data_IF_426958864000
#
_entry.id   IF_426958864000
#
_cell.length_a   1.000
_cell.length_b   1.000
_cell.length_c   1.000
_cell.angle_alpha   90.00
_cell.angle_beta   90.00
_cell.angle_gamma   90.00
#
_symmetry.space_group_name_H-M   'P 1'
#
loop_
_entity.id
_entity.type
_entity.pdbx_description
1 polymer ?
#
# COMPACT_ATOMS: atom_id res chain seq x y z
N UNK A 1 -3.73 11.33 -17.62
CA UNK A 1 -2.17 10.83 -17.12
C UNK A 1 -2.05 9.77 -19.23
N UNK A 2 -0.83 10.13 -19.53
CA UNK A 2 -0.30 9.09 -20.25
C UNK A 2 -0.23 7.66 -19.77
N UNK A 3 -0.27 6.82 -20.42
CA UNK A 3 -0.80 5.31 -20.22
C UNK A 3 0.91 4.59 -19.31
N UNK A 4 1.71 5.45 -19.91
CA UNK A 4 2.89 4.95 -18.94
C UNK A 4 3.30 5.83 -17.49
N UNK A 5 2.77 6.96 -17.30
CA UNK A 5 2.91 7.76 -16.30
C UNK A 5 1.63 6.60 -15.45
N UNK A 6 0.81 6.33 -15.58
CA UNK A 6 -0.29 5.26 -14.91
C UNK A 6 0.28 4.11 -14.42
N UNK A 7 1.11 3.38 -15.47
CA UNK A 7 1.88 2.34 -14.94
C UNK A 7 3.12 2.58 -13.72
N UNK A 8 3.92 3.43 -14.21
CA UNK A 8 4.97 4.16 -13.15
C UNK A 8 4.65 4.46 -11.83
N UNK A 9 3.19 5.32 -11.71
CA UNK A 9 2.63 5.64 -10.56
C UNK A 9 1.91 4.07 -9.40
N UNK A 10 1.64 3.30 -10.52
CA UNK A 10 0.97 1.97 -9.77
C UNK A 10 2.55 1.03 -9.25
N UNK A 11 3.16 1.19 -10.22
CA UNK A 11 4.69 0.48 -9.65
C UNK A 11 5.47 0.86 -8.35
N UNK A 12 5.17 2.36 -8.01
CA UNK A 12 5.82 2.95 -7.28
C UNK A 12 4.90 3.33 -5.59
N UNK A 13 3.68 3.39 -5.92
CA UNK A 13 2.57 2.90 -5.11
C UNK A 13 2.28 1.57 -4.38
N UNK A 14 2.44 0.51 -5.38
CA UNK A 14 2.17 -0.87 -5.10
C UNK A 14 4.02 -1.17 -4.66
N UNK A 15 4.61 -0.91 -4.79
CA UNK A 15 6.02 -0.79 -4.10
C UNK A 15 6.58 -0.66 -3.45
N UNK A 16 5.83 0.95 -2.63
CA UNK A 16 5.71 1.24 -1.49
C UNK A 16 4.49 0.55 -0.12
N UNK A 17 3.49 0.37 -0.72
CA UNK A 17 2.27 -0.42 -0.04
C UNK A 17 2.70 -1.76 0.52
N UNK A 18 3.09 -2.43 -0.70
CA UNK A 18 3.97 -3.71 -0.57
C UNK A 18 4.93 -3.99 0.76
N UNK A 19 5.96 -3.24 0.89
CA UNK A 19 7.37 -3.42 1.19
C UNK A 19 6.58 -2.53 2.75
N UNK A 20 5.66 -2.01 2.79
CA UNK A 20 5.58 -1.56 4.58
C UNK A 20 4.67 -2.32 4.93
N UNK A 21 3.04 -3.09 4.07
CA UNK A 21 2.68 -3.83 4.61
C UNK A 21 3.34 -5.20 5.05
N UNK A 22 4.51 -5.51 4.55
CA UNK A 22 5.14 -6.80 4.84
C UNK A 22 6.05 -6.30 6.19
N UNK A 23 6.92 -5.08 6.29
CA UNK A 23 7.07 -4.67 7.17
C UNK A 23 6.57 -4.53 8.69
N UNK A 24 5.27 -3.66 8.21
CA UNK A 24 4.26 -3.52 9.43
C UNK A 24 3.32 -5.35 10.11
N UNK A 25 3.23 -6.11 9.23
CA UNK A 25 2.64 -7.42 9.32
C UNK A 25 3.73 -8.59 9.95
N UNK A 26 4.77 -8.18 9.54
CA UNK A 26 5.89 -9.51 10.14
C UNK A 26 6.49 -8.59 11.58
N UNK A 27 6.89 -9.82 12.18
CA UNK A 27 7.25 -9.52 13.55
C UNK A 27 8.08 -8.06 13.93
N UNK A 28 9.07 -7.27 13.34
CA UNK A 28 10.19 -7.01 12.78
C UNK A 28 11.02 -7.59 12.56
N UNK A 29 12.32 -7.02 12.11
CA UNK A 29 13.55 -7.16 12.79
C UNK A 29 13.58 -7.03 14.21
N UNK A 30 13.55 -7.58 15.32
CA UNK A 30 13.36 -7.79 16.72
C UNK A 30 13.72 -8.77 17.04
N UNK A 31 14.60 -8.65 18.06
CA UNK A 31 15.45 -9.39 18.81
C UNK A 31 14.35 -10.15 20.13
N UNK A 32 13.45 -10.19 19.94
CA UNK A 32 12.26 -10.84 20.78
C UNK A 32 12.17 -11.99 20.41
N UNK A 33 12.08 -12.79 21.21
CA UNK A 33 11.62 -14.69 21.34
C UNK A 33 10.38 -14.76 20.72
N UNK A 34 9.56 -14.09 20.61
CA UNK A 34 7.55 -14.30 20.67
C UNK A 34 7.39 -13.49 18.97
N UNK A 35 7.48 -14.46 18.31
CA UNK A 35 6.95 -13.70 16.97
C UNK A 35 5.76 -13.11 16.83
N UNK A 36 5.55 -12.01 17.25
CA UNK A 36 3.98 -11.29 16.95
C UNK A 36 3.55 -10.75 15.54
N UNK A 37 3.04 -11.63 14.78
CA UNK A 37 2.44 -11.24 13.43
C UNK A 37 0.97 -10.08 13.53
N UNK A 38 0.81 -9.42 13.05
CA UNK A 38 -0.36 -8.20 12.65
C UNK A 38 -0.16 -8.55 11.61
N UNK A 39 -1.58 -9.08 10.79
CA UNK A 39 -1.86 -9.48 9.70
C UNK A 39 -3.04 -8.15 9.04
N UNK A 40 -3.61 -7.90 9.98
CA UNK A 40 -4.14 -6.67 9.50
C UNK A 40 -3.87 -5.48 8.38
N UNK A 41 -2.31 -5.97 8.47
CA UNK A 41 -1.99 -4.63 7.31
C UNK A 41 -1.88 -5.94 5.82
N UNK A 42 -2.26 -7.23 5.98
CA UNK A 42 -2.59 -7.43 4.95
C UNK A 42 -4.03 -7.10 4.14
N UNK A 43 -4.73 -6.85 4.76
CA UNK A 43 -5.94 -5.97 4.42
C UNK A 43 -6.01 -4.98 3.95
N UNK A 44 -5.21 -3.98 3.89
CA UNK A 44 -4.87 -2.77 3.33
C UNK A 44 -4.08 -3.48 1.97
N UNK A 45 -3.23 -4.51 2.08
CA UNK A 45 -2.48 -4.41 0.78
C UNK A 45 -3.69 -5.04 -0.07
N UNK A 46 -4.80 -5.72 0.16
CA UNK A 46 -5.74 -6.39 -0.40
C UNK A 46 -6.50 -5.02 -0.97
N UNK A 47 -6.66 -4.18 -0.44
CA UNK A 47 -8.06 -3.07 -0.60
C UNK A 47 -6.90 -2.45 -2.12
N UNK A 48 -5.55 -2.39 -2.13
CA UNK A 48 -4.74 -1.75 -3.02
C UNK A 48 -4.69 -2.54 -4.48
N UNK A 49 -4.72 -3.98 -4.15
CA UNK A 49 -4.99 -4.72 -5.20
C UNK A 49 -6.22 -4.46 -5.67
N UNK A 50 -7.48 -4.32 -5.27
CA UNK A 50 -8.69 -4.11 -6.00
C UNK A 50 -8.55 -2.60 -6.62
N UNK A 51 -7.89 -1.86 -5.89
CA UNK A 51 -8.00 -0.83 -6.54
C UNK A 51 -7.17 -0.51 -7.90
N UNK A 52 -6.16 -1.42 -7.93
CA UNK A 52 -5.09 -1.82 -9.06
C UNK A 52 -6.29 -2.27 -9.99
N UNK A 53 -6.74 -3.53 -9.69
CA UNK A 53 -7.58 -4.31 -10.59
C UNK A 53 -9.03 -3.17 -10.95
N UNK A 54 -9.44 -2.36 -10.38
CA UNK A 54 -10.38 -1.68 -10.71
C UNK A 54 -9.87 -0.77 -11.72
N UNK A 55 -8.78 -0.43 -12.10
CA UNK A 55 -7.99 0.84 -13.01
C UNK A 55 -7.69 0.02 -13.89
N UNK A 56 -7.81 -1.08 -14.44
CA UNK A 56 -8.26 -1.70 -16.03
C UNK A 56 -9.54 -1.69 -16.39
N UNK A 57 -10.51 -1.64 -16.07
CA UNK A 57 -11.65 -1.47 -16.25
C UNK A 57 -11.76 0.01 -16.55
N UNK A 58 -11.83 0.23 -17.64
CA UNK A 58 -12.09 1.64 -17.92
C UNK A 58 -13.20 2.64 -17.78
N UNK A 59 -14.14 1.78 -17.31
CA UNK A 59 -15.47 2.34 -16.36
C UNK A 59 -15.03 2.99 -15.20
N UNK A 60 -14.30 2.41 -14.60
CA UNK A 60 -13.76 2.74 -13.33
C UNK A 60 -12.57 3.21 -13.14
N UNK A 61 -11.38 3.51 -14.31
CA UNK A 61 -10.75 3.61 -14.09
C UNK A 61 -9.98 4.82 -13.12
N UNK A 62 -10.71 6.11 -13.01
CA UNK A 62 -10.99 6.94 -11.67
C UNK A 62 -11.06 6.75 -10.56
N UNK A 63 -11.95 5.67 -10.51
CA UNK A 63 -12.64 5.02 -9.01
C UNK A 63 -11.28 3.70 -8.32
N UNK A 64 -10.31 3.47 -9.20
CA UNK A 64 -9.33 2.23 -9.13
C UNK A 64 -8.06 3.29 -9.02
N UNK A 65 -8.42 4.31 -9.09
CA UNK A 65 -6.87 5.56 -8.80
C UNK A 65 -7.05 6.10 -7.74
N UNK A 66 -8.57 6.51 -7.18
CA UNK A 66 -8.70 6.58 -5.99
C UNK A 66 -8.46 5.87 -4.56
N UNK A 67 -8.97 4.33 -4.75
CA UNK A 67 -8.90 3.06 -3.83
C UNK A 67 -7.41 2.78 -3.83
N UNK A 68 -6.63 2.92 -5.24
CA UNK A 68 -5.29 2.79 -4.77
C UNK A 68 -4.28 3.80 -3.82
N UNK A 69 -5.21 5.23 -4.29
CA UNK A 69 -4.41 6.29 -3.41
C UNK A 69 -4.76 6.08 -1.75
N UNK A 70 -5.36 5.48 -1.45
CA UNK A 70 -5.88 5.25 0.11
C UNK A 70 -5.01 4.69 0.65
N UNK A 71 -4.70 3.56 0.81
CA UNK A 71 -3.43 2.40 1.25
C UNK A 71 -2.08 3.63 1.42
N UNK A 72 -1.95 4.12 -0.10
CA UNK A 72 -0.76 5.26 0.07
C UNK A 72 -0.56 5.97 0.73
N UNK A 73 -1.96 7.05 1.18
CA UNK A 73 -1.96 8.12 1.66
C UNK A 73 -1.76 7.88 3.52
N UNK A 74 -2.40 6.40 3.62
CA UNK A 74 -2.41 5.63 4.98
C UNK A 74 -1.06 5.42 5.39
N UNK A 75 -0.51 5.02 4.47
CA UNK A 75 1.34 4.27 5.08
C UNK A 75 2.15 5.55 4.90
N UNK A 76 1.71 6.69 4.06
CA UNK A 76 2.37 7.99 4.01
C UNK A 76 2.41 8.58 5.17
N UNK A 77 1.19 8.79 5.92
CA UNK A 77 0.67 9.47 7.00
C UNK A 77 1.34 8.87 8.46
N UNK A 78 1.67 7.77 8.53
CA UNK A 78 2.30 6.84 9.37
C UNK A 78 3.81 6.86 9.47
N UNK A 79 4.54 6.46 8.30
CA UNK A 79 5.78 7.25 7.77
C UNK A 79 6.03 9.14 8.79
N UNK A 80 5.42 9.48 8.41
CA UNK A 80 5.84 10.59 8.77
C UNK A 80 5.29 11.23 10.20
N UNK A 81 4.45 10.68 10.32
CA UNK A 81 4.37 10.68 11.84
C UNK A 81 5.48 9.96 12.46
N UNK A 82 6.12 8.43 12.63
CA UNK A 82 7.49 7.90 12.60
C UNK A 82 8.21 8.94 12.32
N UNK A 83 8.59 9.88 11.21
CA UNK A 83 9.93 10.19 11.47
C UNK A 83 9.31 12.02 12.01
N UNK A 84 8.44 12.14 12.71
CA UNK A 84 8.41 13.28 13.28
C UNK A 84 8.39 13.48 14.55
N UNK A 85 9.19 12.05 15.21
CA UNK A 85 9.16 11.53 16.87
C UNK A 85 10.42 11.44 16.98
#
# INVERSE_FOLDING_TARGET
MKKFMLIAWNVVTGLFVLLLTLWLAGPGISETETLQYNLWYLLILGIWFIGLSLQFKNKFKTIGVIITLFPFMFYLAITFRALAI
#
